data_IF_250073283758
#
_entry.id   IF_250073283758
#
_cell.length_a   1.000
_cell.length_b   1.000
_cell.length_c   1.000
_cell.angle_alpha   90.00
_cell.angle_beta   90.00
_cell.angle_gamma   90.00
#
_symmetry.space_group_name_H-M   'P 1'
#
loop_
_entity.id
_entity.type
_entity.pdbx_description
1 polymer ?
#
# COMPACT_ATOMS: atom_id res chain seq x y z
N UNK A 1 9.69 13.32 13.32
CA UNK A 1 9.20 14.79 12.76
C UNK A 1 7.68 14.34 12.29
N UNK A 2 6.52 14.82 12.97
CA UNK A 2 5.27 14.67 12.62
C UNK A 2 5.13 14.86 10.79
N UNK A 3 4.87 14.33 10.27
CA UNK A 3 4.20 15.61 8.86
C UNK A 3 3.11 15.81 8.80
N UNK A 4 3.00 16.97 8.17
CA UNK A 4 1.61 17.45 8.12
C UNK A 4 0.64 16.52 7.34
N UNK A 5 -0.50 16.28 7.51
CA UNK A 5 -1.85 15.22 6.83
C UNK A 5 -2.04 16.08 5.85
N UNK A 6 -1.38 15.79 4.70
CA UNK A 6 -2.16 15.93 3.53
C UNK A 6 -3.41 15.30 3.29
N UNK A 7 -4.15 15.56 1.90
CA UNK A 7 -5.12 14.77 2.03
C UNK A 7 -5.09 13.30 0.76
N UNK A 8 -3.60 13.84 -0.06
CA UNK A 8 -3.14 12.66 -0.64
C UNK A 8 -2.72 11.33 0.84
N UNK A 9 -1.88 11.63 1.89
CA UNK A 9 -2.00 10.93 2.76
C UNK A 9 -3.29 10.11 3.55
N UNK A 10 -4.33 10.95 3.92
CA UNK A 10 -5.74 10.36 4.48
C UNK A 10 -5.45 9.34 3.14
N UNK A 11 -5.72 9.41 1.75
CA UNK A 11 -5.95 8.57 0.62
C UNK A 11 -4.93 7.24 0.47
N UNK A 12 -3.59 7.63 0.83
CA UNK A 12 -2.83 6.41 1.11
C UNK A 12 -3.21 5.23 1.74
N UNK A 13 -3.55 5.93 3.17
CA UNK A 13 -4.38 5.39 4.21
C UNK A 13 -4.93 4.21 4.44
N UNK A 14 -6.26 5.08 3.64
CA UNK A 14 -7.86 4.57 2.99
C UNK A 14 -7.39 3.61 2.19
N UNK A 15 -6.45 3.33 1.24
CA UNK A 15 -5.51 2.89 0.10
C UNK A 15 -5.83 1.45 0.62
N UNK A 16 -4.31 1.58 1.69
CA UNK A 16 -3.73 0.48 2.38
C UNK A 16 -4.44 -0.34 3.21
N UNK A 17 -5.29 0.36 3.97
CA UNK A 17 -6.55 -0.92 4.71
C UNK A 17 -7.43 -1.52 3.33
N UNK A 18 -7.50 -0.80 2.63
CA UNK A 18 -8.53 -1.52 1.77
C UNK A 18 -7.80 -2.92 1.03
N UNK A 19 -6.91 -2.54 0.41
CA UNK A 19 -5.67 -3.45 0.41
C UNK A 19 -5.86 -4.86 1.69
N UNK A 20 -5.33 -4.35 2.54
CA UNK A 20 -5.76 -5.67 3.74
C UNK A 20 -6.84 -6.20 3.92
N UNK A 21 -8.18 -4.88 3.77
CA UNK A 21 -9.34 -5.90 3.56
C UNK A 21 -9.53 -7.16 2.25
N UNK A 22 -9.09 -6.93 1.19
CA UNK A 22 -9.25 -7.88 0.22
C UNK A 22 -8.23 -8.99 0.26
N UNK A 23 -7.20 -8.61 1.16
CA UNK A 23 -6.06 -9.65 1.00
C UNK A 23 -7.14 -10.88 2.42
N UNK A 24 -7.58 -10.00 3.22
CA UNK A 24 -8.34 -10.60 4.17
C UNK A 24 -9.86 -11.71 3.71
N UNK A 25 -10.21 -11.17 2.84
CA UNK A 25 -11.75 -11.89 1.77
C UNK A 25 -10.77 -12.91 1.15
N UNK A 26 -9.19 -12.86 0.90
CA UNK A 26 -8.75 -13.91 0.21
C UNK A 26 -8.75 -15.51 1.11
N UNK A 27 -8.60 -14.93 2.23
CA UNK A 27 -8.61 -16.09 2.99
C UNK A 27 -9.03 -16.40 3.47
N UNK A 28 -10.59 -16.54 2.82
CA UNK A 28 -12.07 -17.54 3.21
C UNK A 28 -12.12 -18.41 1.19
N UNK A 29 -11.13 -18.47 0.71
CA UNK A 29 -10.62 -18.93 -0.23
C UNK A 29 -9.49 -20.60 0.18
N UNK A 30 -9.93 -21.82 -0.79
CA UNK A 30 -9.10 -22.73 -0.70
C UNK A 30 -7.82 -22.09 -0.99
N UNK A 31 -6.67 -22.21 0.23
CA UNK A 31 -5.55 -21.59 -0.08
C UNK A 31 -4.45 -22.73 0.71
N UNK A 32 -3.48 -22.74 -0.09
CA UNK A 32 -2.42 -23.45 1.08
C UNK A 32 -1.67 -22.98 2.53
N UNK A 33 -1.64 -23.64 3.09
CA UNK A 33 -1.15 -23.14 4.79
C UNK A 33 -0.64 -22.37 4.64
N UNK A 34 1.14 -22.29 3.43
CA UNK A 34 2.00 -21.53 3.48
C UNK A 34 1.50 -20.24 3.05
N UNK A 35 0.59 -19.81 1.84
CA UNK A 35 -0.39 -18.91 1.48
C UNK A 35 -1.27 -18.19 2.70
N UNK A 36 -1.85 -18.67 3.19
CA UNK A 36 -2.71 -18.51 4.46
C UNK A 36 -1.73 -17.33 5.24
N UNK A 37 -0.50 -18.63 5.91
CA UNK A 37 0.34 -17.65 6.75
C UNK A 37 0.90 -16.72 6.24
N UNK A 38 1.49 -15.83 5.10
CA UNK A 38 1.64 -15.31 3.77
C UNK A 38 0.81 -14.03 4.43
N UNK A 39 -0.72 -14.48 3.75
CA UNK A 39 -1.39 -13.39 3.42
C UNK A 39 -1.49 -12.44 4.99
N UNK A 40 -1.73 -13.43 5.43
CA UNK A 40 -2.49 -12.99 6.73
C UNK A 40 -1.38 -12.26 7.66
N UNK A 41 -0.18 -12.41 7.47
CA UNK A 41 1.03 -11.45 7.98
C UNK A 41 1.30 -10.03 6.70
N UNK A 42 0.79 -10.04 5.57
CA UNK A 42 1.08 -9.18 5.00
C UNK A 42 -0.23 -8.47 5.47
N UNK A 43 -1.53 -8.74 5.71
CA UNK A 43 -2.71 -7.93 5.85
C UNK A 43 -2.52 -7.36 7.51
N UNK A 44 -1.92 -8.30 7.72
CA UNK A 44 -1.74 -7.76 9.62
C UNK A 44 -0.52 -6.69 9.35
N UNK A 45 0.62 -6.16 8.70
CA UNK A 45 1.62 -5.35 8.16
C UNK A 45 0.71 -4.65 7.37
N UNK A 46 -0.03 -4.27 6.65
CA UNK A 46 -0.84 -3.44 5.93
C UNK A 46 -2.02 -2.58 6.91
N UNK A 47 -2.45 -3.03 8.17
CA UNK A 47 -3.52 -2.58 8.78
C UNK A 47 -2.66 -1.66 9.75
N UNK A 48 -1.64 -2.48 10.45
CA UNK A 48 -0.77 -1.48 11.31
C UNK A 48 -0.09 -0.60 10.32
N UNK A 49 0.28 -0.46 9.23
CA UNK A 49 0.65 0.57 8.54
C UNK A 49 -0.19 1.63 8.21
N UNK A 50 -0.93 1.25 7.87
CA UNK A 50 -2.91 1.98 7.68
C UNK A 50 -3.43 3.12 9.12
N UNK A 51 -3.03 2.17 10.07
CA UNK A 51 -2.78 3.18 11.59
C UNK A 51 -2.20 3.71 11.97
N UNK A 52 -0.38 3.36 11.64
CA UNK A 52 0.59 4.02 12.04
C UNK A 52 0.46 5.29 10.87
N UNK A 53 0.32 5.43 9.71
CA UNK A 53 0.26 5.78 8.93
C UNK A 53 -1.31 7.27 9.13
N UNK A 54 -2.01 6.99 9.82
CA UNK A 54 -3.09 7.61 10.14
C UNK A 54 -2.57 8.42 11.54
N UNK A 55 -1.80 7.98 12.18
CA UNK A 55 -1.54 8.30 13.68
C UNK A 55 -0.24 9.43 13.79
N UNK A 56 0.95 8.67 13.17
CA UNK A 56 2.07 9.59 12.87
C UNK A 56 2.37 10.02 11.32
N UNK A 57 1.91 9.61 10.98
CA UNK A 57 2.53 9.81 9.56
C UNK A 57 3.65 10.40 9.13
N UNK A 58 4.73 9.20 9.04
CA UNK A 58 6.20 9.38 9.55
C UNK A 58 6.85 8.65 8.14
N UNK A 59 8.12 8.89 7.57
CA UNK A 59 9.08 8.45 6.62
C UNK A 59 8.82 7.00 7.10
N UNK A 60 8.88 5.91 7.92
CA UNK A 60 8.66 5.10 8.43
C UNK A 60 7.28 4.02 8.05
N UNK A 61 6.23 4.76 8.01
CA UNK A 61 4.73 4.29 7.85
C UNK A 61 4.92 4.49 6.50
N UNK A 62 5.19 5.58 5.47
CA UNK A 62 5.37 5.38 3.87
C UNK A 62 6.35 4.34 3.45
N UNK A 63 7.46 3.93 4.09
CA UNK A 63 8.64 2.68 3.97
C UNK A 63 7.27 1.34 3.77
N UNK A 64 7.05 1.27 5.24
CA UNK A 64 5.74 -0.61 5.31
C UNK A 64 4.90 -0.28 4.16
N UNK A 65 3.92 1.35 4.16
CA UNK A 65 3.14 0.94 3.18
C UNK A 65 3.58 0.73 1.80
N UNK A 66 4.38 1.32 1.19
CA UNK A 66 5.20 1.13 0.01
C UNK A 66 6.13 -0.75 -0.17
N UNK A 67 6.54 -1.28 0.94
CA UNK A 67 7.10 -2.61 1.02
C UNK A 67 5.30 -3.00 1.05
N UNK A 68 4.16 -3.30 1.74
CA UNK A 68 2.99 -3.95 2.05
C UNK A 68 2.60 -3.59 0.40
N UNK A 69 2.42 -2.55 -0.21
CA UNK A 69 1.91 -2.42 -1.81
C UNK A 69 2.34 -3.13 -2.58
N UNK A 70 3.97 -3.17 -2.45
CA UNK A 70 4.84 -3.75 -3.45
C UNK A 70 4.96 -5.48 -3.43
N UNK A 71 4.45 -5.94 -2.29
CA UNK A 71 4.68 -7.04 -1.85
C UNK A 71 3.62 -7.66 -2.86
N UNK A 72 2.55 -7.39 -2.33
CA UNK A 72 0.85 -7.39 -2.43
C UNK A 72 1.09 -7.42 -4.20
N UNK A 73 1.22 -6.34 -4.49
CA UNK A 73 1.47 -6.63 -6.06
C UNK A 73 1.77 -7.44 -6.37
N UNK A 74 3.34 -7.60 -6.46
CA UNK A 74 4.34 -9.05 -7.01
C UNK A 74 3.57 -10.08 -6.42
N UNK A 75 2.74 -10.30 -5.38
CA UNK A 75 2.49 -11.65 -4.93
C UNK A 75 1.18 -11.57 -5.44
N UNK A 76 0.49 -10.86 -6.16
CA UNK A 76 -0.69 -10.61 -6.99
C UNK A 76 -0.39 -11.38 -8.16
N UNK A 77 0.59 -10.56 -8.94
CA UNK A 77 0.98 -10.57 -10.37
C UNK A 77 1.69 -12.10 -10.15
N UNK A 78 2.27 -12.51 -9.47
CA UNK A 78 2.99 -14.15 -9.71
C UNK A 78 1.42 -15.23 -9.56
N UNK A 79 0.68 -14.70 -8.78
CA UNK A 79 -0.72 -15.42 -8.27
C UNK A 79 -0.96 -15.37 -9.87
N UNK A 80 -1.14 -14.64 -10.57
CA UNK A 80 -2.19 -14.76 -12.01
C UNK A 80 -1.36 -15.52 -12.92
N UNK A 81 0.25 -15.65 -13.22
CA UNK A 81 1.00 -15.50 -14.00
C UNK A 81 1.63 -16.67 -14.32
N UNK A 82 2.19 -17.57 -13.11
CA UNK A 82 2.83 -18.36 -12.98
C UNK A 82 2.12 -19.10 -11.97
N UNK A 83 1.00 -19.18 -10.97
CA UNK A 83 0.87 -19.62 -9.58
C UNK A 83 1.32 -19.50 -8.53
N UNK A 84 0.81 -19.54 -7.18
CA UNK A 84 1.89 -19.77 -6.07
C UNK A 84 2.17 -21.04 -5.52
N UNK A 85 3.56 -21.26 -4.83
CA UNK A 85 3.89 -22.33 -5.09
C UNK A 85 3.09 -23.69 -4.12
N UNK A 86 2.47 -24.49 -4.50
CA UNK A 86 1.67 -25.33 -4.22
C UNK A 86 0.30 -25.18 -4.35
N UNK A 87 -0.23 -24.54 -5.19
CA UNK A 87 -1.30 -23.75 -5.93
C UNK A 87 -1.61 -23.37 -7.31
N UNK A 88 -2.87 -23.76 -8.11
CA UNK A 88 -2.76 -23.54 -9.74
C UNK A 88 -2.88 -21.90 -9.95
N UNK A 89 -3.11 -21.81 -10.83
CA UNK A 89 -2.55 -20.59 -11.48
C UNK A 89 -4.93 -20.06 -10.96
N UNK A 90 -4.61 -18.88 -10.95
CA UNK A 90 -5.60 -17.99 -10.13
C UNK A 90 -6.30 -17.52 -11.24
N UNK A 91 -7.62 -17.84 -11.96
CA UNK A 91 -8.47 -16.75 -12.85
C UNK A 91 -8.12 -15.11 -12.54
N UNK A 92 -8.76 -14.62 -13.57
CA UNK A 92 -8.41 -13.10 -13.35
C UNK A 92 -10.18 -12.79 -12.60
N UNK A 93 -10.09 -12.86 -11.43
CA UNK A 93 -11.32 -12.15 -10.59
C UNK A 93 -10.99 -10.79 -10.64
N UNK A 94 -12.54 -10.06 -10.64
CA UNK A 94 -12.50 -8.59 -9.76
C UNK A 94 -11.45 -8.34 -8.81
N UNK A 95 -11.62 -9.16 -8.01
CA UNK A 95 -10.88 -8.89 -6.46
C UNK A 95 -8.89 -8.99 -7.33
N UNK A 96 -8.37 -9.43 -7.86
CA UNK A 96 -7.67 -9.66 -8.42
C UNK A 96 -6.76 -7.99 -9.02
N UNK A 97 -7.67 -7.44 -10.09
CA UNK A 97 -7.97 -6.33 -10.76
C UNK A 97 -7.97 -5.21 -9.38
N UNK A 98 -8.76 -5.23 -8.52
CA UNK A 98 -8.42 -4.28 -7.31
C UNK A 98 -7.14 -4.08 -6.67
N UNK A 99 -6.09 -5.82 -6.31
CA UNK A 99 -5.31 -6.01 -5.75
C UNK A 99 -4.32 -5.61 -6.86
N UNK A 100 -4.37 -5.22 -7.92
CA UNK A 100 -3.23 -4.34 -8.80
C UNK A 100 -3.56 -3.65 -8.96
N UNK A 101 -4.64 -2.59 -9.13
CA UNK A 101 -4.61 -1.49 -8.81
C UNK A 101 -4.49 -0.94 -8.13
N UNK A 102 -5.30 -0.94 -6.74
CA UNK A 102 -5.15 -0.18 -5.28
C UNK A 102 -3.83 0.18 -5.27
N UNK A 103 -2.38 -1.44 -5.17
CA UNK A 103 -0.91 -0.40 -5.08
C UNK A 103 -0.05 0.19 -5.85
N UNK A 104 -0.65 0.33 -7.33
CA UNK A 104 -0.37 1.44 -8.28
C UNK A 104 -0.87 2.59 -7.88
N UNK A 105 -2.18 2.22 -7.61
CA UNK A 105 -2.58 3.71 -7.16
C UNK A 105 -2.05 4.44 -6.12
N UNK A 106 -1.72 3.25 -4.57
CA UNK A 106 -1.37 4.22 -3.68
C UNK A 106 0.67 4.06 -3.98
N UNK A 107 1.32 3.97 -4.75
CA UNK A 107 2.62 4.51 -4.65
C UNK A 107 2.63 5.52 -5.77
N UNK A 108 1.83 5.82 -6.98
CA UNK A 108 1.02 6.83 -7.60
C UNK A 108 0.66 8.05 -6.60
N UNK A 109 -0.26 7.96 -5.64
CA UNK A 109 0.01 8.99 -4.62
C UNK A 109 0.60 9.25 -3.63
N UNK A 110 1.54 8.33 -3.12
CA UNK A 110 2.62 8.64 -2.10
C UNK A 110 3.82 9.61 -3.14
N UNK A 111 4.04 9.15 -4.66
CA UNK A 111 4.69 10.14 -5.63
C UNK A 111 4.24 11.23 -6.10
N UNK A 112 3.01 11.45 -5.76
CA UNK A 112 2.19 12.87 -5.48
C UNK A 112 2.90 13.22 -4.87
N UNK A 113 2.51 12.73 -3.13
CA UNK A 113 2.74 13.66 -1.62
C UNK A 113 4.33 13.83 -1.93
N UNK A 114 5.11 13.19 -2.62
CA UNK A 114 6.56 13.34 -2.03
C UNK A 114 6.78 13.94 -3.39
N UNK A 115 6.62 14.69 -4.68
CA UNK A 115 5.96 15.35 -5.55
C UNK A 115 5.66 17.10 -5.17
N UNK A 116 4.34 17.02 -4.17
CA UNK A 116 3.80 18.21 -3.56
C UNK A 116 4.61 18.75 -2.49
N UNK A 117 4.92 17.98 -1.89
CA UNK A 117 6.40 18.49 -0.73
C UNK A 117 7.40 18.92 -1.36
N UNK A 118 8.21 18.26 -2.14
CA UNK A 118 9.84 19.03 -2.95
C UNK A 118 9.27 20.35 -2.99
N UNK A 119 8.46 20.68 -4.22
CA UNK A 119 7.69 21.88 -4.36
C UNK A 119 7.45 22.95 -3.83
N UNK A 120 6.76 22.90 -2.45
CA UNK A 120 6.57 23.59 -1.21
C UNK A 120 7.92 23.88 -0.54
N UNK A 121 8.95 23.26 -0.35
CA UNK A 121 10.26 23.37 -0.33
C UNK A 121 11.01 24.37 -0.83
N UNK A 122 11.22 24.24 -2.39
CA UNK A 122 11.91 25.08 -3.49
C UNK A 122 10.94 26.22 -3.19
N UNK A 123 10.14 26.47 -3.06
CA UNK A 123 9.12 27.64 -3.01
C UNK A 123 9.66 28.85 -1.74
N UNK A 124 9.75 27.42 -0.42
CA UNK A 124 10.34 28.17 0.67
C UNK A 124 11.53 28.55 0.97
N UNK A 125 12.55 27.85 -0.20
CA UNK A 125 13.93 28.15 -0.61
C UNK A 125 14.37 29.32 -0.80
N UNK A 126 13.21 29.51 -2.47
CA UNK A 126 13.12 30.83 -2.94
C UNK A 126 12.79 32.28 -2.51
N UNK A 127 11.96 32.14 -1.17
CA UNK A 127 11.81 33.11 -0.29
C UNK A 127 11.88 33.40 1.31
N UNK A 128 13.27 33.36 1.85
CA UNK A 128 13.56 33.10 2.58
C UNK A 128 13.53 34.20 3.52
N UNK A 129 12.33 35.70 2.84
CA UNK A 129 12.70 36.67 3.91
C UNK A 129 10.72 36.93 4.23
N UNK A 130 10.12 36.08 3.22
CA UNK A 130 8.44 36.61 2.97
C UNK A 130 8.18 35.93 4.47
N UNK A 131 8.16 36.62 5.49
CA UNK A 131 7.25 36.38 6.66
C UNK A 131 6.61 37.61 6.98
#
# INVERSE_FOLDING_TARGET
>A
MKRQTTWASRLTAVTTALISLLLCERLTHDLSTSSIVLLATVAALGLGAAVKMALHNCFESHLLVSLVTGATLVGTLLSVTVGLPGASRSSLTPVHAGLIGLPILTLGLQNADARLRRRRRDVAAAHPYAS
#
